data_IF_651038520059
#
_entry.id   IF_651038520059
#
_cell.length_a   1.000
_cell.length_b   1.000
_cell.length_c   1.000
_cell.angle_alpha   90.00
_cell.angle_beta   90.00
_cell.angle_gamma   90.00
#
_symmetry.space_group_name_H-M   'P 1'
#
loop_
_entity.id
_entity.type
_entity.pdbx_description
1 polymer ?
#
# COMPACT_ATOMS: atom_id res chain seq x y z
N UNK A 1 3.27 14.66 8.89
CA UNK A 1 2.78 13.63 9.84
C UNK A 1 3.44 12.88 10.36
N UNK A 2 3.31 13.20 11.84
CA UNK A 2 4.15 12.39 12.96
C UNK A 2 3.57 10.38 12.54
N UNK A 3 4.71 9.66 13.02
CA UNK A 3 4.52 8.22 12.95
C UNK A 3 3.27 7.61 13.83
N UNK A 4 2.65 8.43 14.82
CA UNK A 4 1.16 8.38 15.01
C UNK A 4 0.41 8.38 14.30
N UNK A 5 0.04 9.85 14.08
CA UNK A 5 -0.78 10.15 13.15
C UNK A 5 -0.91 9.43 11.96
N UNK A 6 -0.05 8.54 11.50
CA UNK A 6 0.42 7.99 10.22
C UNK A 6 -0.46 6.63 10.63
N UNK A 7 -0.07 6.15 11.30
CA UNK A 7 -0.51 4.83 11.84
C UNK A 7 -1.89 5.04 12.14
N UNK A 8 -2.64 5.80 12.66
CA UNK A 8 -4.16 6.57 12.88
C UNK A 8 -4.82 6.43 11.87
N UNK A 9 -3.80 7.05 10.80
CA UNK A 9 -4.73 7.24 9.24
C UNK A 9 -5.01 5.90 8.42
N UNK A 10 -3.54 4.98 8.62
CA UNK A 10 -3.59 3.96 7.74
C UNK A 10 -4.99 2.79 8.19
N UNK A 11 -4.70 3.01 9.74
CA UNK A 11 -5.89 2.21 10.08
C UNK A 11 -7.21 2.17 10.11
N UNK A 12 -7.14 3.43 10.44
CA UNK A 12 -8.91 4.39 9.98
C UNK A 12 -9.07 4.13 8.65
N UNK A 13 -8.20 4.19 7.74
CA UNK A 13 -8.61 3.65 5.97
C UNK A 13 -8.73 2.30 5.68
N UNK A 14 -8.33 1.49 6.79
CA UNK A 14 -8.55 0.08 6.29
C UNK A 14 -9.74 -0.45 6.83
N UNK A 15 -10.42 0.53 7.90
CA UNK A 15 -11.63 0.39 8.62
C UNK A 15 -11.39 -0.66 9.51
N UNK A 16 -9.95 -0.78 10.65
CA UNK A 16 -9.93 -1.46 11.70
C UNK A 16 -9.83 -0.68 12.56
N UNK A 17 -10.51 -1.45 13.67
CA UNK A 17 -10.18 -0.67 15.62
C UNK A 17 -8.76 -0.90 16.11
N UNK A 18 -8.56 -0.13 16.72
CA UNK A 18 -7.58 -0.92 17.52
C UNK A 18 -6.81 -2.11 17.80
N UNK A 19 -8.27 -2.71 18.38
CA UNK A 19 -8.32 -4.46 18.69
C UNK A 19 -7.65 -4.58 17.37
N UNK A 20 -8.75 -4.83 16.68
CA UNK A 20 -8.17 -5.14 15.32
C UNK A 20 -6.63 -5.42 14.36
N UNK A 21 -6.24 -3.99 15.22
CA UNK A 21 -4.72 -4.01 14.40
C UNK A 21 -3.75 -4.78 15.63
N UNK A 22 -4.61 -4.27 16.39
CA UNK A 22 -3.65 -4.82 17.56
C UNK A 22 -3.32 -6.57 17.54
N UNK A 23 -4.21 -7.12 17.24
CA UNK A 23 -4.04 -8.85 16.72
C UNK A 23 -4.01 -8.86 15.29
N UNK A 24 -3.92 -8.34 14.69
CA UNK A 24 -2.84 -8.14 13.27
C UNK A 24 -1.53 -8.18 13.32
N UNK A 25 -0.99 -7.37 14.20
CA UNK A 25 0.29 -7.22 14.69
C UNK A 25 1.06 -8.11 15.46
N UNK A 26 0.04 -8.77 16.41
CA UNK A 26 0.98 -9.31 17.35
C UNK A 26 0.73 -8.89 18.60
N UNK A 27 0.13 -8.13 19.29
CA UNK A 27 0.32 -6.86 20.05
C UNK A 27 -0.87 -7.07 21.15
N UNK A 28 -0.55 -6.25 21.94
CA UNK A 28 -1.55 -6.08 23.23
C UNK A 28 -2.62 -4.42 22.16
N UNK A 29 -3.38 -4.48 22.47
CA UNK A 29 -4.20 -3.24 21.96
C UNK A 29 -3.72 -2.12 22.83
N UNK A 30 -3.15 -1.66 23.94
CA UNK A 30 -2.53 -1.18 24.46
C UNK A 30 -1.21 -0.26 23.78
N UNK A 31 -0.26 -0.85 23.61
CA UNK A 31 0.67 -0.92 22.18
C UNK A 31 -0.09 0.24 21.20
N UNK A 32 -1.06 -0.50 20.53
CA UNK A 32 -1.54 0.42 19.10
C UNK A 32 -1.99 1.84 19.74
N UNK A 33 -2.48 2.22 20.83
CA UNK A 33 -2.96 3.23 21.49
C UNK A 33 -1.47 4.71 21.92
N UNK A 34 -0.70 3.76 22.29
CA UNK A 34 0.63 4.39 22.52
C UNK A 34 1.10 4.77 21.45
N UNK A 35 1.03 3.77 20.23
CA UNK A 35 1.86 4.33 19.21
C UNK A 35 1.28 5.50 18.32
N UNK A 36 -0.02 5.56 18.23
CA UNK A 36 -0.84 6.34 17.75
C UNK A 36 -0.78 7.66 18.64
N UNK A 37 -0.36 7.67 20.05
CA UNK A 37 -0.43 8.92 20.21
C UNK A 37 1.04 9.52 20.71
N UNK A 38 1.94 8.82 20.35
CA UNK A 38 3.43 8.98 20.45
C UNK A 38 3.71 8.70 21.62
N UNK A 39 3.67 7.90 22.40
CA UNK A 39 3.90 7.81 23.75
C UNK A 39 4.59 6.44 23.99
N UNK A 40 5.11 5.55 22.67
CA UNK A 40 5.54 4.77 22.20
C UNK A 40 6.82 4.99 21.25
N UNK A 41 8.11 4.89 21.34
CA UNK A 41 9.00 4.58 20.43
C UNK A 41 8.59 3.13 19.96
N UNK A 42 9.21 3.36 18.64
CA UNK A 42 8.37 1.24 18.05
C UNK A 42 9.88 0.73 17.81
N UNK A 43 10.37 -0.12 18.28
CA UNK A 43 11.37 -0.62 17.90
C UNK A 43 11.45 -1.46 16.41
N UNK A 44 12.47 -1.67 15.67
CA UNK A 44 12.42 -1.57 14.16
C UNK A 44 12.14 -2.86 14.12
N UNK A 45 11.95 -4.04 14.82
CA UNK A 45 11.21 -5.28 14.34
C UNK A 45 9.42 -4.53 14.17
N UNK A 46 9.42 -3.67 15.58
CA UNK A 46 7.92 -3.07 15.24
C UNK A 46 7.34 -2.40 13.86
N UNK A 47 8.51 -1.52 13.57
CA UNK A 47 8.40 -0.89 12.10
C UNK A 47 8.40 -1.94 11.33
N UNK A 48 8.86 -2.67 11.31
CA UNK A 48 8.98 -4.05 10.23
C UNK A 48 7.54 -4.60 9.98
N UNK A 49 6.93 -4.68 11.49
CA UNK A 49 5.13 -5.81 11.48
C UNK A 49 4.53 -4.63 10.71
N UNK A 50 4.45 -3.29 11.29
CA UNK A 50 3.51 -2.37 11.02
C UNK A 50 3.60 -2.33 9.16
N UNK A 51 5.25 -2.04 8.84
CA UNK A 51 5.05 -1.98 7.53
C UNK A 51 4.29 -3.13 6.68
N UNK A 52 4.49 -4.26 6.96
CA UNK A 52 4.30 -5.29 6.43
C UNK A 52 2.63 -5.46 6.54
N UNK A 53 2.05 -5.11 7.77
CA UNK A 53 0.74 -5.10 7.73
C UNK A 53 -0.18 -3.72 6.99
N UNK A 54 0.53 -2.81 7.02
CA UNK A 54 0.02 -1.76 6.21
C UNK A 54 0.43 -2.02 4.59
N UNK A 55 0.89 -2.80 4.34
CA UNK A 55 1.80 -2.70 2.69
C UNK A 55 2.20 -1.48 2.10
N UNK A 56 2.82 -1.18 3.30
CA UNK A 56 3.88 0.22 3.10
C UNK A 56 5.48 0.04 3.17
N UNK A 57 6.19 0.83 3.09
CA UNK A 57 7.21 0.94 3.03
C UNK A 57 7.81 1.23 4.95
N UNK A 58 8.86 0.69 5.29
CA UNK A 58 9.52 1.03 6.61
C UNK A 58 9.88 2.76 6.46
N UNK A 59 10.40 3.00 5.48
CA UNK A 59 10.11 4.80 5.08
C UNK A 59 9.45 5.51 4.88
N UNK A 60 8.68 5.01 4.45
CA UNK A 60 7.34 5.83 4.84
C UNK A 60 6.69 6.06 5.94
N UNK A 61 7.10 5.25 6.59
CA UNK A 61 6.40 5.65 8.53
C UNK A 61 7.40 6.22 9.07
N UNK A 62 8.61 5.84 8.81
CA UNK A 62 9.72 7.23 9.42
C UNK A 62 9.95 8.24 8.80
N UNK A 63 10.10 8.40 7.78
CA UNK A 63 9.96 9.89 7.19
C UNK A 63 8.45 10.87 7.01
N UNK A 64 8.55 11.99 7.93
CA UNK A 64 7.29 12.45 8.05
C UNK A 64 6.86 13.12 6.91
N UNK A 65 7.66 13.01 5.68
CA UNK A 65 6.93 13.82 4.42
C UNK A 65 7.36 13.52 2.96
N UNK A 66 7.31 11.58 3.60
CA UNK A 66 7.28 10.88 2.49
C UNK A 66 5.95 10.63 2.10
N UNK A 67 5.80 10.29 0.60
CA UNK A 67 4.27 9.81 0.07
C UNK A 67 4.41 8.24 0.02
N UNK A 68 2.85 7.83 0.37
CA UNK A 68 3.35 6.44 0.37
C UNK A 68 3.16 5.87 -1.20
N UNK A 69 3.86 5.86 -1.42
CA UNK A 69 3.84 4.62 -2.91
C UNK A 69 3.92 2.96 -2.46
N UNK A 70 4.43 2.67 -1.24
CA UNK A 70 4.10 1.33 -1.01
C UNK A 70 5.14 0.24 -0.98
N UNK A 71 5.28 -0.87 -0.76
CA UNK A 71 6.19 -1.63 -1.18
C UNK A 71 5.92 -1.98 -2.20
N UNK A 72 6.71 -1.79 -4.11
CA UNK A 72 6.47 -2.04 -4.77
C UNK A 72 7.18 -3.69 -5.10
N UNK A 73 6.32 -4.87 -5.77
CA UNK A 73 6.94 -6.11 -5.57
C UNK A 73 6.41 -6.50 -7.25
N UNK A 74 7.37 -5.65 -8.04
CA UNK A 74 7.33 -5.82 -9.90
C UNK A 74 7.78 -7.31 -10.05
N UNK A 75 6.82 -8.02 -10.59
CA UNK A 75 7.90 -9.69 -11.04
C UNK A 75 8.84 -9.20 -11.84
N UNK A 76 8.06 -8.45 -12.90
CA UNK A 76 9.06 -8.01 -14.09
C UNK A 76 9.58 -6.47 -13.78
N UNK A 77 11.52 -6.83 -13.52
CA UNK A 77 11.79 -5.11 -13.35
C UNK A 77 12.07 -4.34 -14.54
N UNK A 78 12.19 -5.29 -15.77
CA UNK A 78 12.04 -3.83 -16.75
C UNK A 78 10.56 -3.20 -17.11
N UNK A 79 9.79 -4.00 -16.93
CA UNK A 79 8.13 -2.65 -16.74
C UNK A 79 8.44 -1.75 -15.59
N UNK A 80 9.05 -2.19 -14.74
CA UNK A 80 9.04 -0.99 -13.38
C UNK A 80 10.26 -0.35 -13.84
N UNK A 81 11.04 -0.04 -14.49
CA UNK A 81 11.70 0.29 -14.94
C UNK A 81 10.99 1.69 -16.21
N UNK A 82 10.30 1.12 -17.04
CA UNK A 82 9.63 1.69 -18.09
C UNK A 82 8.62 2.47 -17.46
N UNK A 83 7.65 2.22 -16.07
CA UNK A 83 6.61 3.04 -15.48
C UNK A 83 7.23 4.16 -14.99
N UNK A 84 8.98 3.68 -14.53
CA UNK A 84 9.24 5.04 -13.52
C UNK A 84 9.91 6.22 -14.68
N UNK A 85 10.14 5.56 -16.49
CA UNK A 85 9.97 6.57 -17.28
C UNK A 85 9.30 6.95 -17.81
N UNK A 86 7.85 6.50 -17.46
CA UNK A 86 6.41 6.52 -18.38
C UNK A 86 6.27 7.91 -17.20
N UNK A 87 6.19 8.12 -15.93
CA UNK A 87 5.90 9.02 -14.69
C UNK A 87 6.91 10.17 -15.33
N UNK A 88 7.69 10.22 -15.60
CA UNK A 88 9.05 11.73 -16.62
C UNK A 88 7.90 12.17 -17.40
N UNK A 89 7.08 11.76 -18.50
CA UNK A 89 6.79 12.08 -19.75
C UNK A 89 6.24 12.96 -19.72
N UNK A 90 5.50 14.61 -20.53
CA UNK A 90 4.64 15.15 -20.80
C UNK A 90 3.46 14.54 -20.50
N UNK A 91 2.86 15.64 -19.70
CA UNK A 91 1.43 15.14 -19.43
C UNK A 91 0.46 14.78 -20.40
N UNK A 92 0.44 15.25 -21.60
CA UNK A 92 -0.49 14.55 -22.99
C UNK A 92 -0.04 13.11 -23.29
N UNK A 93 1.78 12.70 -23.45
CA UNK A 93 2.04 11.57 -23.90
C UNK A 93 1.29 10.72 -22.01
N UNK A 94 1.46 10.88 -21.17
CA UNK A 94 1.44 10.13 -19.92
C UNK A 94 0.12 9.69 -19.97
N UNK A 95 -1.65 10.60 -20.27
CA UNK A 95 -2.83 10.67 -20.97
C UNK A 95 -2.98 9.60 -21.68
N UNK A 96 -2.19 9.31 -22.81
CA UNK A 96 -2.60 8.68 -23.60
C UNK A 96 -1.75 6.88 -23.27
N UNK A 97 -0.68 7.09 -22.69
CA UNK A 97 -0.57 5.84 -21.94
C UNK A 97 -1.33 5.40 -21.10
N UNK A 98 -1.70 5.99 -20.03
CA UNK A 98 -2.95 5.86 -19.14
C UNK A 98 -4.22 5.08 -19.67
N UNK A 99 -4.37 5.63 -20.86
CA UNK A 99 -5.61 5.37 -21.67
C UNK A 99 -5.54 3.81 -22.12
N UNK A 100 -4.26 3.50 -22.76
CA UNK A 100 -3.87 1.85 -23.16
C UNK A 100 -3.70 0.90 -22.20
N UNK A 101 -3.18 1.65 -20.78
CA UNK A 101 -2.98 0.61 -19.23
C UNK A 101 -4.25 0.01 -19.47
N UNK A 102 -5.25 1.19 -19.38
CA UNK A 102 -6.83 0.90 -18.48
C UNK A 102 -7.74 -0.06 -19.76
N UNK A 103 -7.45 0.44 -20.88
CA UNK A 103 -8.39 -0.52 -22.09
C UNK A 103 -7.39 -2.28 -21.67
N UNK A 104 -6.09 -2.55 -21.62
CA UNK A 104 -5.51 -3.53 -21.34
C UNK A 104 -6.12 -4.08 -19.96
N UNK A 105 -6.16 -3.39 -19.02
CA UNK A 105 -7.05 -3.50 -18.08
C UNK A 105 -8.28 -3.86 -17.54
N UNK A 106 -9.01 -3.22 -18.43
CA UNK A 106 -10.35 -3.97 -18.66
C UNK A 106 -10.58 -5.22 -20.04
N UNK A 107 -9.56 -5.03 -20.43
CA UNK A 107 -9.68 -6.66 -20.97
C UNK A 107 -9.45 -7.57 -20.67
N UNK A 108 -8.57 -7.78 -19.82
CA UNK A 108 -8.45 -8.71 -18.79
C UNK A 108 -9.24 -8.83 -17.98
N UNK A 109 -10.00 -8.11 -17.02
CA UNK A 109 -11.05 -7.97 -16.32
C UNK A 109 -11.94 -9.03 -16.76
N UNK A 110 -12.60 -8.09 -18.38
CA UNK A 110 -13.68 -8.87 -19.03
C UNK A 110 -13.22 -10.94 -19.21
N UNK A 111 -12.01 -11.10 -19.38
CA UNK A 111 -11.21 -12.26 -19.74
C UNK A 111 -11.73 -12.97 -18.66
N UNK A 112 -11.21 -12.97 -17.35
CA UNK A 112 -11.14 -13.27 -15.91
C UNK A 112 -13.16 -13.66 -15.82
N UNK A 113 -13.36 -12.71 -15.86
CA UNK A 113 -15.06 -12.83 -16.02
C UNK A 113 -15.67 -14.09 -16.71
N UNK A 114 -15.03 -14.08 -17.92
CA UNK A 114 -15.95 -15.21 -18.81
C UNK A 114 -15.40 -16.65 -18.40
N UNK A 115 -13.70 -16.68 -18.11
CA UNK A 115 -13.24 -18.01 -17.80
C UNK A 115 -13.42 -18.33 -16.05
N UNK A 116 -14.31 -17.59 -15.16
CA UNK A 116 -14.75 -18.07 -14.22
C UNK A 116 -16.46 -18.60 -14.79
N UNK A 117 -17.56 -18.26 -15.62
CA UNK A 117 -18.28 -17.96 -15.75
C UNK A 117 -18.50 -19.36 -16.73
N UNK A 118 -16.82 -19.90 -17.36
CA UNK A 118 -16.93 -20.88 -18.04
C UNK A 118 -16.36 -22.25 -16.97
N UNK A 119 -15.84 -21.83 -16.04
CA UNK A 119 -15.29 -23.00 -15.14
C UNK A 119 -16.21 -23.15 -13.98
N UNK A 120 -17.14 -22.60 -13.84
CA UNK A 120 -18.21 -22.97 -12.81
C UNK A 120 -19.64 -23.88 -13.20
N UNK A 121 -18.93 -23.99 -14.78
CA UNK A 121 -20.03 -25.08 -14.64
C UNK A 121 -19.72 -26.96 -14.63
#
# INVERSE_FOLDING_TARGET
MKLGDKIKKLRKDRKWSQAEMAEKIGVHVTHISRLETERYTPSLDMLKKLAAAFEVTTDYLVFENMENIGPVNFKDKSLYEKMKLIDELEEKDRTIIHGVIDAFLVKQQMWNVLNKQTNAG
#
